data_IF_077798531206
#
_entry.id   IF_077798531206
#
_cell.length_a   1.000
_cell.length_b   1.000
_cell.length_c   1.000
_cell.angle_alpha   90.00
_cell.angle_beta   90.00
_cell.angle_gamma   90.00
#
_symmetry.space_group_name_H-M   'P 1'
#
loop_
_entity.id
_entity.type
_entity.pdbx_description
1 polymer ?
#
# COMPACT_ATOMS: atom_id res chain seq x y z
N UNK A 1 9.27 10.27 0.81
CA UNK A 1 10.04 9.15 0.93
C UNK A 1 9.43 7.90 0.79
N UNK A 2 9.88 7.08 0.12
CA UNK A 2 9.43 5.76 -0.64
C UNK A 2 8.83 4.65 0.74
N UNK A 3 7.72 4.74 0.12
CA UNK A 3 6.72 3.74 1.34
C UNK A 3 6.34 2.94 0.63
N UNK A 4 6.30 1.47 0.92
CA UNK A 4 5.15 0.32 0.72
C UNK A 4 4.14 0.36 1.49
N UNK A 5 2.68 0.14 1.10
CA UNK A 5 1.63 -0.14 1.95
C UNK A 5 1.04 -1.43 1.45
N UNK A 6 0.89 -2.53 2.01
CA UNK A 6 0.20 -4.06 1.83
C UNK A 6 -1.31 -3.45 2.38
N UNK A 7 -2.06 -3.79 1.37
CA UNK A 7 -3.57 -4.11 1.90
C UNK A 7 -3.85 -5.19 2.20
N UNK A 8 -4.88 -6.01 3.24
CA UNK A 8 -5.10 -7.63 2.72
C UNK A 8 -6.40 -7.31 3.30
N UNK A 9 -7.25 -7.76 2.36
CA UNK A 9 -8.93 -7.48 2.02
C UNK A 9 -9.45 -8.99 2.88
N UNK A 10 -10.20 -8.98 3.74
CA UNK A 10 -11.41 -9.91 4.33
C UNK A 10 -11.55 -10.57 3.23
N UNK A 11 -12.28 -12.18 2.87
CA UNK A 11 -12.40 -12.49 1.83
C UNK A 11 -14.00 -12.34 2.07
N UNK A 12 -14.74 -12.37 2.44
CA UNK A 12 -16.45 -11.74 2.38
C UNK A 12 -16.35 -10.13 1.59
N UNK A 13 -15.56 -9.41 2.62
CA UNK A 13 -15.64 -7.72 2.38
C UNK A 13 -15.13 -8.01 0.69
N UNK A 14 -13.96 -8.73 0.63
CA UNK A 14 -13.86 -8.74 -0.76
C UNK A 14 -14.29 -8.72 -2.03
N UNK A 15 -15.28 -10.42 -1.58
CA UNK A 15 -16.29 -10.48 -2.57
C UNK A 15 -17.26 -9.27 -2.42
N UNK A 16 -17.54 -8.89 -1.76
CA UNK A 16 -19.13 -7.66 -1.92
C UNK A 16 -18.53 -7.11 -2.58
N UNK A 17 -16.94 -6.71 -2.37
CA UNK A 17 -16.71 -5.19 -3.19
C UNK A 17 -16.11 -5.54 -4.48
N UNK A 18 -15.44 -6.66 -5.08
CA UNK A 18 -15.85 -7.29 -6.61
C UNK A 18 -17.22 -6.99 -7.15
N UNK A 19 -18.44 -7.35 -6.45
CA UNK A 19 -19.70 -7.27 -6.94
C UNK A 19 -20.37 -5.99 -7.34
N UNK A 20 -19.91 -5.38 -5.97
CA UNK A 20 -20.35 -4.08 -6.26
C UNK A 20 -19.27 -3.20 -6.51
N UNK A 21 -18.63 -3.37 -6.68
CA UNK A 21 -17.04 -2.55 -7.94
C UNK A 21 -16.70 -1.80 -6.75
N UNK A 22 -16.51 -1.87 -5.48
CA UNK A 22 -16.42 -1.05 -4.39
C UNK A 22 -14.68 -1.27 -4.56
N UNK A 23 -14.55 -2.40 -4.26
CA UNK A 23 -12.73 -2.56 -4.48
C UNK A 23 -12.21 -2.00 -5.87
N UNK A 24 -12.62 -2.23 -7.04
CA UNK A 24 -11.72 -1.50 -7.90
C UNK A 24 -11.53 0.05 -7.87
N UNK A 25 -12.80 0.73 -7.38
CA UNK A 25 -13.27 2.10 -7.12
C UNK A 25 -12.03 2.35 -5.90
N UNK A 26 -11.61 1.51 -5.08
CA UNK A 26 -11.10 2.16 -4.04
C UNK A 26 -9.67 2.08 -4.24
N UNK A 27 -9.25 0.96 -5.25
CA UNK A 27 -7.39 0.95 -5.51
C UNK A 27 -7.26 1.68 -6.80
N UNK A 28 -8.17 2.00 -7.55
CA UNK A 28 -8.33 3.04 -8.88
C UNK A 28 -8.28 4.60 -7.78
N UNK A 29 -8.95 4.74 -7.09
CA UNK A 29 -8.86 6.03 -6.18
C UNK A 29 -7.63 6.30 -5.80
N UNK A 30 -7.52 5.20 -5.02
CA UNK A 30 -5.66 5.25 -4.37
C UNK A 30 -4.60 5.57 -5.77
N UNK A 31 -4.90 5.03 -6.47
CA UNK A 31 -3.44 4.56 -8.13
C UNK A 31 -3.79 6.23 -8.39
N UNK A 32 -4.76 6.79 -8.59
CA UNK A 32 -4.61 8.40 -9.26
C UNK A 32 -4.66 9.62 -8.44
N UNK A 33 -4.54 9.48 -7.14
CA UNK A 33 -4.21 10.08 -6.15
C UNK A 33 -2.92 10.24 -5.72
N UNK A 34 -2.36 9.30 -5.20
CA UNK A 34 -0.90 9.05 -5.31
C UNK A 34 -0.16 8.63 -6.06
N UNK A 35 -0.18 7.99 -7.08
CA UNK A 35 0.44 7.57 -8.75
C UNK A 35 1.56 7.04 -8.23
N UNK A 36 1.26 5.70 -7.96
CA UNK A 36 2.37 4.82 -6.89
C UNK A 36 3.52 4.14 -8.18
N UNK A 37 4.39 3.84 -7.85
CA UNK A 37 5.59 3.83 -9.01
C UNK A 37 5.06 2.02 -9.12
N UNK A 38 4.80 1.35 -8.48
CA UNK A 38 4.61 0.06 -8.80
C UNK A 38 3.35 -0.44 -7.91
N UNK A 39 2.93 -1.32 -8.40
CA UNK A 39 1.23 -2.06 -7.62
C UNK A 39 1.58 -3.35 -8.00
N UNK A 40 1.51 -4.44 -7.10
CA UNK A 40 1.18 -5.23 -7.31
C UNK A 40 -0.23 -6.32 -6.76
N UNK A 41 -0.43 -7.07 -6.99
CA UNK A 41 -1.75 -7.78 -6.80
C UNK A 41 -1.52 -9.43 -6.72
N UNK A 42 -2.00 -10.00 -5.47
CA UNK A 42 -1.46 -11.69 -5.23
C UNK A 42 -2.47 -12.00 -3.94
N UNK A 43 -2.75 -13.27 -3.92
CA UNK A 43 -3.43 -13.62 -2.54
C UNK A 43 -2.21 -14.16 -1.64
N UNK A 44 -2.34 -14.04 -0.55
CA UNK A 44 -1.68 -13.92 0.79
C UNK A 44 -2.02 -14.16 1.98
N UNK A 45 -2.16 -15.76 2.60
CA UNK A 45 -3.09 -16.33 3.54
C UNK A 45 -4.33 -16.39 3.02
N UNK A 46 -4.61 -16.75 2.03
CA UNK A 46 -6.40 -17.04 1.01
C UNK A 46 -6.71 -15.70 0.93
N UNK A 47 -6.24 -14.44 1.26
CA UNK A 47 -7.18 -13.10 1.16
C UNK A 47 -6.29 -12.56 0.27
N UNK A 48 -7.10 -11.60 -0.84
CA UNK A 48 -6.80 -10.66 -1.23
C UNK A 48 -5.67 -9.39 -1.28
N UNK A 49 -4.69 -9.36 -1.46
CA UNK A 49 -3.54 -8.57 -1.04
C UNK A 49 -3.05 -7.43 -2.45
N UNK A 50 -3.04 -6.19 -2.11
CA UNK A 50 -2.26 -5.67 -2.89
C UNK A 50 -0.92 -5.16 -2.03
N UNK A 51 -0.02 -4.62 -2.79
CA UNK A 51 0.74 -3.82 -2.58
C UNK A 51 1.39 -2.58 -3.27
N UNK A 52 1.81 -1.74 -2.75
CA UNK A 52 1.64 -0.22 -3.37
C UNK A 52 2.94 0.11 -2.98
N UNK A 53 3.69 0.43 -4.28
CA UNK A 53 5.13 1.12 -3.54
C UNK A 53 5.07 2.62 -4.24
N UNK A 54 4.97 3.96 -2.70
CA UNK A 54 4.46 5.46 -3.50
C UNK A 54 5.54 6.24 -3.20
N UNK A 55 5.31 7.52 -3.25
CA UNK A 55 6.49 8.47 -2.23
C UNK A 55 5.54 9.35 -1.20
N UNK A 56 5.25 9.04 0.09
CA UNK A 56 4.90 9.78 1.04
C UNK A 56 5.53 10.94 0.89
N UNK A 57 5.04 12.41 0.84
CA UNK A 57 5.79 13.26 0.84
C UNK A 57 5.26 13.97 2.47
N UNK A 58 4.28 13.70 2.99
CA UNK A 58 3.69 13.84 3.89
C UNK A 58 2.98 13.28 5.23
N UNK A 59 3.48 12.86 6.29
CA UNK A 59 2.86 11.35 7.22
C UNK A 59 1.36 12.11 7.51
N UNK A 60 1.04 13.37 7.25
CA UNK A 60 -0.48 13.87 7.57
C UNK A 60 -1.46 13.12 6.48
N UNK A 61 -1.24 12.44 5.53
CA UNK A 61 -1.84 12.35 4.35
C UNK A 61 -1.92 10.83 4.43
N UNK A 62 -1.52 9.71 5.35
CA UNK A 62 -1.64 8.74 5.97
C UNK A 62 -2.93 8.32 6.08
N UNK A 63 -3.83 9.26 6.75
CA UNK A 63 -5.36 8.88 7.10
C UNK A 63 -6.59 8.89 5.73
N UNK A 64 -6.08 9.77 4.77
CA UNK A 64 -6.64 10.14 3.60
C UNK A 64 -6.26 8.94 2.49
N UNK A 65 -5.00 8.22 2.62
CA UNK A 65 -4.70 7.09 1.75
C UNK A 65 -5.24 5.61 2.27
N UNK A 66 -5.17 5.93 3.73
CA UNK A 66 -5.57 4.23 4.17
C UNK A 66 -7.05 4.42 4.77
N UNK A 67 -7.89 5.25 4.65
CA UNK A 67 -9.43 5.37 5.58
C UNK A 67 -10.30 4.74 4.68
N UNK A 68 -10.09 4.95 3.03
CA UNK A 68 -11.09 3.93 1.75
C UNK A 68 -10.89 2.74 2.13
N UNK A 69 -9.64 1.78 2.13
CA UNK A 69 -9.50 0.76 2.62
C UNK A 69 -9.84 0.41 4.06
N UNK A 70 -9.73 0.88 4.43
CA UNK A 70 -10.37 0.44 6.23
C UNK A 70 -12.21 0.67 6.12
N UNK A 71 -12.75 1.76 5.51
CA UNK A 71 -14.45 2.24 5.36
C UNK A 71 -14.97 1.57 4.35
N UNK A 72 -14.14 1.09 3.45
CA UNK A 72 -14.96 0.67 2.08
C UNK A 72 -14.63 -1.44 1.93
N UNK A 73 -13.59 -1.55 2.46
CA UNK A 73 -12.80 -3.24 2.24
C UNK A 73 -12.79 -3.61 3.68
N UNK A 74 -12.74 -3.04 4.90
CA UNK A 74 -12.39 -3.52 5.80
C UNK A 74 -11.07 -4.29 5.97
N UNK A 75 -10.00 -3.13 5.20
CA UNK A 75 -9.24 -3.79 5.16
C UNK A 75 -8.06 -4.05 6.26
N UNK A 76 -6.80 -4.32 6.21
CA UNK A 76 -5.79 -4.26 7.08
C UNK A 76 -4.44 -3.47 6.26
N UNK A 77 -3.85 -2.32 6.96
CA UNK A 77 -2.90 -1.86 6.44
C UNK A 77 -2.01 -1.80 6.98
N UNK A 78 -0.46 -2.41 6.56
CA UNK A 78 0.70 -1.98 7.03
C UNK A 78 1.84 -1.40 6.09
N UNK A 79 2.53 -0.16 6.66
CA UNK A 79 3.09 0.82 6.08
C UNK A 79 4.15 1.10 6.56
N UNK A 80 5.46 0.69 5.71
CA UNK A 80 6.93 0.50 6.00
C UNK A 80 7.48 1.77 4.85
N UNK A 81 8.59 2.36 5.28
CA UNK A 81 9.33 2.92 4.33
C UNK A 81 10.34 2.08 3.84
N UNK A 82 11.01 1.83 2.63
CA UNK A 82 11.71 1.08 1.77
C UNK A 82 12.56 1.57 1.42
N UNK A 83 13.52 1.08 0.68
CA UNK A 83 14.92 1.11 -0.50
C UNK A 83 14.98 0.41 -1.52
N UNK A 84 15.48 1.32 -2.23
CA UNK A 84 16.04 0.62 -3.29
C UNK A 84 17.46 -0.09 -3.20
N UNK A 85 18.07 -0.59 -4.21
CA UNK A 85 19.11 -1.19 -3.70
C UNK A 85 20.44 -0.45 -3.57
N UNK A 86 20.19 0.81 -4.29
CA UNK A 86 21.16 1.97 -4.25
C UNK A 86 21.21 2.47 -3.06
N UNK A 87 19.87 2.73 -2.45
CA UNK A 87 19.71 3.74 -1.32
C UNK A 87 20.10 2.96 -0.20
N UNK A 88 19.70 1.00 -0.59
CA UNK A 88 20.72 0.27 0.96
C UNK A 88 22.05 0.34 0.65
N UNK A 89 22.75 0.56 -0.32
CA UNK A 89 24.39 0.20 -0.12
C UNK A 89 24.23 1.52 0.29
N UNK A 90 24.09 2.88 0.03
CA UNK A 90 24.60 3.88 0.76
C UNK A 90 23.97 4.12 2.21
N UNK A 91 23.43 3.68 2.66
CA UNK A 91 22.73 3.67 3.65
C UNK A 91 24.34 2.72 4.90
N UNK A 92 24.19 1.34 4.23
CA UNK A 92 25.43 0.37 4.45
C UNK A 92 26.73 1.54 4.79
N UNK A 93 27.16 1.94 3.74
CA UNK A 93 28.23 2.96 3.92
C UNK A 93 28.28 3.96 5.03
N UNK A 94 27.00 4.69 5.25
CA UNK A 94 27.17 5.55 6.03
C UNK A 94 27.11 4.63 7.57
N UNK A 95 26.52 3.82 8.17
CA UNK A 95 26.29 3.08 9.02
C UNK A 95 27.88 2.47 9.20
N UNK A 96 28.88 2.21 8.09
CA UNK A 96 30.05 1.51 8.61
C UNK A 96 31.32 2.80 8.98
N UNK A 97 30.98 3.95 8.44
CA UNK A 97 31.64 5.34 8.76
C UNK A 97 31.59 5.62 10.16
N UNK A 98 31.10 5.05 11.07
CA UNK A 98 31.01 5.42 12.54
C UNK A 98 32.25 4.83 13.37
#
# INVERSE_FOLDING_TARGET
MRMMMKVSIPVEMGNKGVKEGMLPKTVMGFVDTMKPETVFFTAENGKRTAFFVFDLSDPTMIPTIAEPFFMNLHASIELAPVMNLAEMKAGVEKAMKH
#
